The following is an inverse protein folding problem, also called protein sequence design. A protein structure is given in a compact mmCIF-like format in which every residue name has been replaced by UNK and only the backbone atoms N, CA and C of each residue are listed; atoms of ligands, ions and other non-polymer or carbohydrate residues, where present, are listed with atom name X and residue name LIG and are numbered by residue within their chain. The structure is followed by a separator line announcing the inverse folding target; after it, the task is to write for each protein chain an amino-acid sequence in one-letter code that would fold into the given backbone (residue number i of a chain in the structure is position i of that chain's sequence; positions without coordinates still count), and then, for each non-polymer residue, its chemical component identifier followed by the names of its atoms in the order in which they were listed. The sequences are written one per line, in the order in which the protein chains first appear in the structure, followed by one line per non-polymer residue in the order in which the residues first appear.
data_IF_756985113318
#
_entry.id   IF_756985113318
#
_cell.length_a   1.000
_cell.length_b   1.000
_cell.length_c   1.000
_cell.angle_alpha   90.00
_cell.angle_beta   90.00
_cell.angle_gamma   90.00
#
_symmetry.space_group_name_H-M   'P 1'
#
loop_
_entity.id
_entity.type
_entity.pdbx_description
1 polymer ?
#
# COMPACT_ATOMS: atom_id res chain seq x y z
N UNK A 1 50.99 -14.80 -63.72
CA UNK A 1 50.51 -15.74 -63.12
C UNK A 1 50.56 -15.26 -61.48
N UNK A 2 49.03 -15.26 -61.21
CA UNK A 2 48.69 -14.62 -59.49
C UNK A 2 49.82 -15.06 -58.30
N UNK A 3 49.00 -14.81 -56.91
CA UNK A 3 48.95 -14.87 -56.13
C UNK A 3 49.23 -13.99 -54.43
N UNK A 4 47.44 -13.26 -54.50
CA UNK A 4 47.65 -12.43 -53.71
C UNK A 4 47.18 -13.28 -52.27
N UNK A 5 47.78 -12.81 -51.43
CA UNK A 5 47.47 -13.46 -49.97
C UNK A 5 45.99 -12.86 -49.73
N UNK A 6 45.22 -13.47 -48.77
CA UNK A 6 44.28 -13.05 -48.18
C UNK A 6 44.21 -12.52 -46.82
N UNK A 7 43.87 -11.73 -46.19
CA UNK A 7 43.81 -11.67 -44.69
C UNK A 7 42.48 -12.24 -44.12
N UNK A 8 42.17 -13.48 -43.44
CA UNK A 8 41.33 -13.66 -42.54
C UNK A 8 41.25 -12.68 -41.57
N UNK A 9 39.83 -11.95 -41.60
CA UNK A 9 39.37 -11.56 -40.54
C UNK A 9 38.81 -11.96 -39.64
N UNK A 10 38.86 -12.55 -38.32
CA UNK A 10 38.14 -13.12 -37.01
C UNK A 10 37.36 -12.12 -36.87
N UNK A 11 35.91 -12.49 -36.81
CA UNK A 11 34.48 -12.01 -36.78
C UNK A 11 34.68 -12.69 -35.08
N UNK A 12 34.80 -11.37 -34.28
CA UNK A 12 34.02 -12.06 -32.50
C UNK A 12 32.64 -11.69 -32.60
N UNK A 13 32.06 -12.80 -32.37
CA UNK A 13 30.69 -13.15 -31.83
C UNK A 13 30.70 -12.73 -30.38
N UNK A 14 30.13 -11.42 -30.44
CA UNK A 14 29.50 -11.31 -28.65
C UNK A 14 28.17 -11.68 -28.53
N UNK A 15 28.43 -13.06 -27.60
CA UNK A 15 27.41 -13.54 -27.24
C UNK A 15 26.82 -12.51 -26.24
N UNK A 16 26.15 -11.84 -26.16
CA UNK A 16 25.46 -11.33 -24.95
C UNK A 16 24.44 -12.44 -24.13
N UNK A 17 25.08 -12.71 -22.56
CA UNK A 17 24.50 -13.48 -21.67
C UNK A 17 23.72 -12.79 -21.03
N UNK A 18 21.80 -12.59 -21.55
CA UNK A 18 21.19 -12.48 -20.85
C UNK A 18 20.76 -13.15 -19.60
N UNK A 19 21.80 -12.67 -18.33
CA UNK A 19 21.03 -13.03 -17.36
C UNK A 19 19.62 -12.97 -17.18
N UNK A 20 18.90 -14.21 -16.63
CA UNK A 20 17.61 -13.94 -15.89
C UNK A 20 17.39 -13.40 -15.17
N UNK A 21 16.38 -12.10 -15.00
CA UNK A 21 15.32 -11.45 -14.42
C UNK A 21 14.92 -12.32 -12.96
N UNK A 22 15.71 -12.00 -11.88
CA UNK A 22 15.21 -12.53 -10.81
C UNK A 22 14.19 -11.99 -9.94
N UNK A 23 12.95 -12.37 -10.66
CA UNK A 23 11.92 -11.78 -10.23
C UNK A 23 11.60 -11.98 -8.65
N UNK A 24 11.59 -10.94 -8.02
CA UNK A 24 11.69 -11.59 -6.27
C UNK A 24 10.73 -11.93 -5.90
N UNK A 25 10.67 -12.36 -5.25
CA UNK A 25 9.66 -13.28 -4.46
C UNK A 25 8.90 -12.52 -3.92
N UNK A 26 7.23 -12.35 -4.32
CA UNK A 26 5.93 -11.10 -3.42
C UNK A 26 6.78 -11.14 -2.14
N UNK A 27 6.25 -10.19 -1.44
CA UNK A 27 6.19 -10.59 0.33
C UNK A 27 4.41 -10.37 0.34
N UNK A 28 4.12 -10.72 1.42
CA UNK A 28 2.82 -11.58 1.93
C UNK A 28 2.83 -10.52 3.00
N UNK A 29 1.62 -9.49 3.65
CA UNK A 29 0.97 -8.90 4.71
C UNK A 29 -0.04 -9.56 4.85
N UNK A 30 -0.41 -9.48 6.04
CA UNK A 30 -2.13 -9.79 7.25
C UNK A 30 -2.53 -8.79 7.69
N UNK A 31 -3.72 -8.48 7.66
CA UNK A 31 -4.13 -7.71 9.19
C UNK A 31 -5.62 -8.58 9.33
N UNK A 32 -5.39 -9.13 10.91
CA UNK A 32 -6.99 -9.41 11.44
C UNK A 32 -7.31 -7.72 11.72
N UNK A 33 -8.54 -7.72 11.13
CA UNK A 33 -9.76 -6.50 11.17
C UNK A 33 -10.34 -6.31 12.49
N UNK A 34 -10.59 -5.36 13.37
CA UNK A 34 -11.15 -5.88 14.53
C UNK A 34 -12.21 -4.44 14.70
N UNK A 35 -12.65 -4.61 15.38
CA UNK A 35 -13.97 -3.62 15.63
C UNK A 35 -13.33 -2.28 16.73
N UNK A 36 -13.95 -1.50 15.64
CA UNK A 36 -13.35 -0.07 16.79
C UNK A 36 -14.72 0.49 16.73
N UNK A 37 -15.02 1.48 18.13
CA UNK A 37 -16.87 1.89 18.69
C UNK A 37 -17.80 0.75 19.21
N UNK A 38 -17.09 -0.35 19.43
CA UNK A 38 -18.08 -1.16 19.69
C UNK A 38 -19.63 -0.41 20.57
N UNK A 39 -19.18 0.21 21.30
CA UNK A 39 -20.03 0.92 22.82
C UNK A 39 -21.18 2.05 21.54
N UNK A 40 -20.71 1.84 20.87
CA UNK A 40 -21.52 2.16 19.30
C UNK A 40 -22.31 2.04 18.54
N UNK A 41 -22.29 0.41 18.39
CA UNK A 41 -22.64 -0.57 17.65
C UNK A 41 -21.88 -1.17 16.46
N UNK A 42 -20.93 -0.67 16.39
CA UNK A 42 -20.51 -1.39 15.42
C UNK A 42 -19.54 -2.92 15.67
N UNK A 43 -19.42 -3.81 14.65
CA UNK A 43 -19.09 -5.10 14.91
C UNK A 43 -18.73 -5.51 14.14
N UNK A 44 -17.84 -4.64 12.96
CA UNK A 44 -16.68 -4.85 11.44
C UNK A 44 -16.17 -5.71 11.99
N UNK A 45 -15.77 -6.83 11.67
CA UNK A 45 -14.48 -7.59 11.23
C UNK A 45 -13.87 -8.66 10.71
N UNK A 46 -12.87 -9.03 10.28
CA UNK A 46 -12.63 -9.60 9.24
C UNK A 46 -10.96 -9.83 8.99
N UNK A 47 -10.33 -10.12 7.92
CA UNK A 47 -9.22 -9.74 7.73
C UNK A 47 -8.67 -9.11 6.11
N UNK A 48 -7.31 -9.41 6.52
CA UNK A 48 -7.01 -8.01 4.70
C UNK A 48 -5.59 -9.40 4.30
N UNK A 49 -5.76 -9.18 3.17
CA UNK A 49 -4.32 -9.88 2.42
C UNK A 49 -3.60 -8.64 1.58
N UNK A 50 -2.44 -8.53 1.53
CA UNK A 50 -1.46 -7.28 0.71
C UNK A 50 -1.01 -8.68 0.11
N UNK A 51 -0.66 -8.80 -1.04
CA UNK A 51 0.49 -9.04 -1.46
C UNK A 51 1.77 -8.14 -2.44
N UNK A 52 2.36 -7.67 -2.34
CA UNK A 52 3.52 -7.22 -2.45
C UNK A 52 4.63 -7.54 -4.05
N UNK A 53 4.30 -7.31 -4.98
CA UNK A 53 5.42 -7.93 -6.20
C UNK A 53 6.31 -6.55 -6.73
N UNK A 54 7.25 -7.39 -7.43
CA UNK A 54 8.13 -6.09 -8.38
C UNK A 54 8.30 -7.06 -9.40
N UNK A 55 7.46 -7.03 -10.24
CA UNK A 55 7.54 -7.39 -11.78
C UNK A 55 8.79 -7.41 -12.64
N UNK A 56 9.20 -5.86 -12.18
CA UNK A 56 10.31 -5.40 -13.08
C UNK A 56 11.03 -4.27 -12.06
N UNK A 57 12.20 -3.79 -12.52
CA UNK A 57 13.03 -2.66 -11.73
C UNK A 57 12.03 -1.40 -11.12
N UNK A 58 11.48 -0.84 -12.48
CA UNK A 58 10.27 0.31 -12.21
C UNK A 58 9.04 -0.14 -12.27
N UNK A 59 8.35 -1.26 -12.00
CA UNK A 59 6.96 -1.69 -11.28
C UNK A 59 6.90 -2.45 -10.20
N UNK A 60 5.99 -1.74 -9.58
CA UNK A 60 5.31 -2.68 -8.43
C UNK A 60 3.73 -2.67 -8.74
N UNK A 61 3.62 -4.27 -8.00
CA UNK A 61 1.89 -4.55 -7.86
C UNK A 61 1.96 -4.63 -6.42
N UNK A 62 0.51 -4.11 -6.02
CA UNK A 62 -0.28 -4.57 -4.52
C UNK A 62 -1.35 -4.98 -4.84
N UNK A 63 -1.71 -6.52 -4.45
CA UNK A 63 -2.78 -6.70 -4.59
C UNK A 63 -3.50 -6.79 -2.78
N UNK A 64 -4.41 -6.00 -3.30
CA UNK A 64 -4.98 -6.17 -1.85
C UNK A 64 -6.40 -6.30 -1.81
N UNK A 65 -6.76 -7.87 -0.71
CA UNK A 65 -8.12 -8.27 -0.84
C UNK A 65 -8.04 -8.49 0.86
N UNK A 66 -9.61 -7.56 0.81
CA UNK A 66 -10.02 -7.45 2.17
C UNK A 66 -11.58 -8.35 2.44
N UNK A 67 -12.14 -9.09 3.07
CA UNK A 67 -13.50 -9.66 3.74
C UNK A 67 -13.65 -9.16 5.38
N UNK A 68 -14.46 -8.89 5.24
CA UNK A 68 -15.03 -7.54 6.62
C UNK A 68 -16.45 -7.91 6.35
N UNK A 69 -16.76 -7.87 7.82
CA UNK A 69 -18.74 -8.76 8.05
C UNK A 69 -19.22 -7.76 8.90
N UNK A 70 -20.53 -7.56 9.19
CA UNK A 70 -20.78 -7.15 10.75
C UNK A 70 -20.73 -5.67 10.64
N UNK A 71 -20.52 -4.65 9.01
CA UNK A 71 -21.15 -3.19 9.40
C UNK A 71 -22.43 -3.64 8.52
N UNK A 72 -22.57 -1.62 9.75
CA UNK A 72 -24.01 -1.30 8.71
C UNK A 72 -24.31 -1.12 7.96
N UNK A 73 -25.84 -1.71 7.57
CA UNK A 73 -26.03 -1.33 6.04
C UNK A 73 -26.51 -0.17 6.06
N UNK A 74 -25.60 0.72 5.04
CA UNK A 74 -26.14 2.38 4.61
C UNK A 74 -26.72 2.63 3.45
N UNK A 75 -27.21 1.61 3.00
CA UNK A 75 -28.15 1.26 1.36
C UNK A 75 -29.31 2.46 1.87
N UNK A 76 -30.01 2.07 2.77
CA UNK A 76 -31.41 2.89 3.16
C UNK A 76 -31.07 4.47 2.72
N UNK A 77 -30.39 4.81 3.12
CA UNK A 77 -29.98 6.48 3.05
C UNK A 77 -28.44 6.88 2.22
N UNK A 78 -27.99 6.06 1.43
CA UNK A 78 -26.91 6.66 0.47
C UNK A 78 -25.99 6.53 0.67
N UNK A 79 -25.14 5.71 2.53
CA UNK A 79 -24.06 6.36 3.02
C UNK A 79 -23.02 5.10 2.55
N UNK A 80 -22.16 4.83 2.41
CA UNK A 80 -20.95 4.29 2.24
C UNK A 80 -19.85 3.87 3.00
N UNK A 81 -18.94 2.37 3.02
CA UNK A 81 -18.19 2.30 3.58
C UNK A 81 -16.91 2.53 2.91
N UNK A 82 -16.22 3.79 3.74
CA UNK A 82 -14.87 3.59 3.25
C UNK A 82 -13.57 3.08 3.77
N UNK A 83 -12.90 2.97 3.15
CA UNK A 83 -11.29 2.54 3.27
C UNK A 83 -10.26 2.68 2.91
N UNK A 84 -9.17 2.91 4.09
CA UNK A 84 -7.97 3.45 3.47
C UNK A 84 -6.70 2.49 4.50
N UNK A 85 -5.75 2.59 3.59
CA UNK A 85 -3.95 2.53 4.28
C UNK A 85 -4.21 3.34 4.91
N UNK A 86 -4.01 3.33 6.26
CA UNK A 86 -3.21 5.14 7.15
C UNK A 86 -1.36 4.61 7.81
N UNK A 87 -0.90 5.24 7.57
CA UNK A 87 0.53 5.75 7.41
C UNK A 87 1.36 6.62 8.35
N UNK A 88 2.40 6.16 8.85
CA UNK A 88 2.61 7.39 10.03
C UNK A 88 3.87 7.76 9.74
N UNK A 89 4.47 9.46 9.37
CA UNK A 89 5.58 10.01 9.28
C UNK A 89 6.33 10.44 10.42
N UNK A 90 7.77 10.41 10.27
CA UNK A 90 8.54 10.80 11.20
C UNK A 90 8.18 12.49 10.90
N UNK A 91 8.00 12.50 12.64
CA UNK A 91 7.94 14.52 12.66
C UNK A 91 6.48 14.20 12.50
N UNK A 92 5.42 13.82 12.10
CA UNK A 92 4.06 14.00 11.75
C UNK A 92 3.55 14.13 13.36
N UNK A 93 3.43 13.59 13.84
CA UNK A 93 2.77 13.33 15.95
C UNK A 93 3.18 14.62 16.31
N UNK A 94 4.25 15.53 15.86
CA UNK A 94 4.28 16.97 16.32
C UNK A 94 3.74 18.03 15.66
N UNK A 95 3.48 17.60 14.98
CA UNK A 95 1.89 18.70 13.79
C UNK A 95 1.00 19.05 14.40
N UNK A 96 0.66 20.20 13.88
CA UNK A 96 -0.47 20.62 14.69
C UNK A 96 -2.09 19.57 14.62
N UNK A 97 -2.44 19.51 15.00
CA UNK A 97 -3.31 17.64 15.42
C UNK A 97 -4.21 18.08 13.26
N UNK A 98 -5.02 19.28 13.28
CA UNK A 98 -5.56 19.30 11.96
C UNK A 98 -4.53 19.04 10.76
N UNK A 99 -3.61 19.19 10.80
CA UNK A 99 -2.30 19.49 9.73
C UNK A 99 -2.09 18.11 9.70
N UNK A 100 -2.15 17.09 10.68
CA UNK A 100 -1.84 15.54 10.39
C UNK A 100 -2.11 15.24 9.03
N UNK A 101 -3.09 15.19 8.49
CA UNK A 101 -3.45 14.68 7.68
C UNK A 101 -2.72 14.74 6.24
N UNK A 102 -2.05 16.77 7.09
CA UNK A 102 -1.15 16.91 5.60
C UNK A 102 0.06 17.53 5.81
N UNK A 103 1.05 16.82 4.62
CA UNK A 103 2.48 17.72 5.11
C UNK A 103 3.64 16.81 4.55
N UNK A 104 4.73 17.88 4.30
CA UNK A 104 5.88 17.33 3.31
C UNK A 104 6.28 16.04 3.11
N UNK A 105 5.89 14.87 3.55
CA UNK A 105 5.80 13.70 3.40
C UNK A 105 5.41 12.99 2.05
N UNK A 106 4.15 14.29 1.63
CA UNK A 106 3.67 14.23 0.11
C UNK A 106 4.05 14.70 -0.76
N UNK A 107 5.44 15.30 -0.46
CA UNK A 107 6.26 15.93 -1.54
C UNK A 107 7.51 15.35 -1.91
N UNK A 108 8.22 15.33 -3.08
CA UNK A 108 9.28 15.03 -3.45
C UNK A 108 9.03 13.65 -3.46
N UNK A 109 10.18 12.50 -3.06
CA UNK A 109 10.14 11.21 -2.84
C UNK A 109 8.94 10.86 -1.73
N UNK A 110 8.62 11.35 -0.64
CA UNK A 110 7.39 10.77 -0.12
C UNK A 110 8.37 11.10 1.43
N UNK A 111 7.61 10.33 2.79
CA UNK A 111 8.08 10.66 4.10
C UNK A 111 8.94 9.68 4.24
N UNK A 112 9.33 9.84 5.78
CA UNK A 112 9.96 8.53 6.43
C UNK A 112 8.72 7.65 6.92
N UNK A 113 8.84 6.35 7.00
CA UNK A 113 7.36 5.67 7.39
C UNK A 113 8.48 5.56 9.05
N UNK A 114 7.39 5.66 9.76
CA UNK A 114 7.29 4.82 11.03
C UNK A 114 5.65 4.44 11.60
N UNK A 115 5.99 3.10 12.58
CA UNK A 115 5.13 2.60 13.33
C UNK A 115 3.72 3.49 13.24
N UNK A 116 2.74 3.18 12.51
CA UNK A 116 1.45 3.46 12.70
C UNK A 116 0.79 2.33 13.74
N UNK A 117 -0.20 3.36 14.76
CA UNK A 117 -0.52 2.59 16.51
C UNK A 117 -1.83 2.69 15.80
N UNK A 118 -2.69 1.74 16.01
CA UNK A 118 -3.88 1.43 16.08
C UNK A 118 -4.97 1.81 17.16
N UNK A 119 -5.44 3.24 17.08
CA UNK A 119 -6.01 3.77 18.27
C UNK A 119 -7.15 3.34 18.77
N UNK A 120 -7.05 3.44 20.18
CA UNK A 120 -7.74 3.49 21.30
C UNK A 120 -8.90 3.94 21.89
N UNK A 121 -9.65 3.46 22.98
CA UNK A 121 -10.07 4.46 23.93
C UNK A 121 -9.32 4.99 24.63
N UNK A 122 -8.07 4.97 24.97
CA UNK A 122 -7.28 5.77 25.98
C UNK A 122 -6.91 7.08 24.63
N UNK A 123 -6.73 6.99 23.54
CA UNK A 123 -7.19 8.03 22.71
C UNK A 123 -8.21 8.99 22.12
N UNK A 124 -9.07 8.77 23.83
CA UNK A 124 -10.70 9.42 23.23
C UNK A 124 -10.24 10.76 24.16
N UNK A 125 -9.91 12.26 23.87
CA UNK A 125 -9.49 13.01 24.24
C UNK A 125 -10.47 13.91 25.23
N UNK A 126 -12.12 13.74 24.45
CA UNK A 126 -13.16 14.54 25.01
C UNK A 126 -14.02 13.47 25.85
N UNK A 127 -13.66 12.41 26.46
CA UNK A 127 -14.25 11.39 27.15
C UNK A 127 -15.52 11.01 26.63
N UNK A 128 -16.30 11.22 26.02
CA UNK A 128 -17.31 10.92 24.94
C UNK A 128 -18.00 9.10 25.06
N UNK A 129 -16.58 8.37 25.03
CA UNK A 129 -16.19 7.29 24.94
C UNK A 129 -16.51 6.82 23.39
N UNK A 130 -16.20 8.02 22.46
CA UNK A 130 -16.28 7.90 21.10
C UNK A 130 -14.86 7.94 20.33
N UNK A 131 -13.93 6.97 19.56
CA UNK A 131 -12.86 7.06 18.78
C UNK A 131 -12.94 8.03 17.83
N UNK A 132 -13.07 8.62 17.74
CA UNK A 132 -12.87 9.91 16.38
C UNK A 132 -12.21 9.64 15.10
N UNK A 133 -12.25 10.63 13.85
CA UNK A 133 -10.84 10.20 13.40
C UNK A 133 -9.84 11.26 13.67
N UNK A 134 -10.00 12.35 14.30
CA UNK A 134 -9.02 12.90 14.79
C UNK A 134 -8.27 12.96 16.30
N UNK A 135 -9.11 11.72 16.76
CA UNK A 135 -8.22 11.45 17.89
C UNK A 135 -7.18 10.22 17.58
N UNK A 136 -7.85 9.32 16.28
CA UNK A 136 -7.06 8.57 15.86
C UNK A 136 -5.92 8.82 15.02
N UNK A 137 -5.48 10.32 14.74
CA UNK A 137 -5.02 10.53 13.55
C UNK A 137 -2.92 10.34 14.20
N UNK A 138 -3.15 10.75 15.24
CA UNK A 138 -1.73 11.45 15.83
C UNK A 138 -1.19 9.65 16.23
N UNK A 139 -2.13 8.60 15.96
CA UNK A 139 -1.79 7.32 15.98
C UNK A 139 -1.05 6.65 14.94
N UNK A 140 -1.98 6.73 14.36
CA UNK A 140 -2.44 6.04 12.53
C UNK A 140 -2.33 6.44 11.22
N UNK A 141 -1.49 8.14 11.96
CA UNK A 141 -0.95 8.90 10.53
C UNK A 141 -2.21 9.41 9.31
N UNK A 142 -1.64 10.14 8.31
CA UNK A 142 -2.54 9.96 7.12
C UNK A 142 -2.98 9.48 6.18
N UNK A 143 -4.04 9.44 5.28
CA UNK A 143 -4.11 8.24 4.41
C UNK A 143 -3.13 8.36 3.69
N UNK A 144 -2.52 6.93 3.01
CA UNK A 144 -1.38 6.89 1.85
C UNK A 144 -2.30 6.04 0.83
N UNK A 145 -3.35 5.69 1.13
CA UNK A 145 -3.96 4.33 -0.09
C UNK A 145 -5.32 4.90 0.09
N UNK A 146 -6.58 4.91 -0.67
CA UNK A 146 -7.77 4.97 -0.90
C UNK A 146 -8.16 3.37 -1.28
N UNK A 147 -8.82 2.58 -0.89
CA UNK A 147 -8.88 0.77 -1.07
C UNK A 147 -10.30 1.17 -2.01
N UNK A 148 -9.85 1.62 -2.85
CA UNK A 148 -11.33 1.48 -4.15
C UNK A 148 -11.37 0.58 -4.42
N UNK A 149 -12.99 0.14 -5.41
CA UNK A 149 -12.70 -1.43 -6.16
C UNK A 149 -11.56 -0.93 -7.37
N UNK A 150 -11.53 -0.11 -7.74
CA UNK A 150 -10.58 0.27 -8.70
C UNK A 150 -9.35 1.12 -7.99
N UNK A 151 -7.95 0.92 -9.26
CA UNK A 151 -7.27 2.08 -8.92
C UNK A 151 -7.14 3.54 -9.47
N UNK A 152 -7.04 4.61 -8.46
CA UNK A 152 -7.65 6.12 -9.03
C UNK A 152 -6.10 6.85 -9.20
N UNK A 153 -6.39 7.46 -9.82
CA UNK A 153 -4.66 8.67 -10.58
C UNK A 153 -3.74 8.62 -8.90
N UNK A 154 -2.63 8.14 -9.41
CA UNK A 154 -1.68 9.04 -7.80
C UNK A 154 -1.67 10.50 -7.40
N UNK A 155 -1.78 10.71 -6.69
CA UNK A 155 -1.88 11.95 -6.25
C UNK A 155 -0.71 13.37 -6.47
N UNK A 156 -1.11 14.51 -7.01
CA UNK A 156 0.42 15.48 -7.29
C UNK A 156 0.94 15.40 -5.85
N UNK A 157 2.51 16.25 -6.38
CA UNK A 157 3.03 16.51 -5.55
C UNK A 157 2.39 17.53 -4.35
N UNK A 158 2.56 17.04 -3.34
CA UNK A 158 2.00 18.05 -2.13
C UNK A 158 0.67 17.71 -1.64
N UNK A 159 -0.23 17.26 -2.84
CA UNK A 159 -1.65 16.22 -2.32
C UNK A 159 -1.68 15.27 -1.79
N UNK A 160 -2.38 14.91 -0.89
CA UNK A 160 -2.68 13.82 -0.05
C UNK A 160 -3.46 12.99 -1.10
N UNK A 161 -3.71 11.68 -0.95
CA UNK A 161 -4.27 10.67 -1.49
C UNK A 161 -5.86 10.98 -1.13
N UNK A 162 -6.44 11.31 0.24
CA UNK A 162 -7.45 11.62 0.52
C UNK A 162 -8.29 13.03 0.05
N UNK A 163 -7.00 14.21 0.08
CA UNK A 163 -7.38 15.22 -0.43
C UNK A 163 -7.69 15.29 -1.98
N UNK A 164 -6.73 14.77 -3.08
CA UNK A 164 -7.20 14.06 -4.19
C UNK A 164 -8.49 13.17 -4.70
N UNK A 165 -8.73 12.27 -3.59
CA UNK A 165 -10.10 11.73 -3.44
C UNK A 165 -11.51 12.77 -3.51
N UNK A 166 -11.20 13.57 -2.68
CA UNK A 166 -12.13 14.27 -2.02
C UNK A 166 -12.21 15.81 -3.59
N UNK A 167 -11.28 15.72 -3.97
CA UNK A 167 -11.41 16.57 -5.26
C UNK A 167 -11.98 15.63 -6.60
N UNK A 168 -11.53 14.90 -6.57
CA UNK A 168 -12.28 14.10 -8.15
C UNK A 168 -13.40 13.52 -7.48
N UNK A 169 -13.98 13.36 -6.49
CA UNK A 169 -15.28 13.26 -5.87
C UNK A 169 -16.15 14.62 -5.62
N UNK A 170 -15.94 16.04 -5.76
CA UNK A 170 -16.41 17.20 -5.68
C UNK A 170 -16.59 17.34 -7.03
N UNK A 171 -15.92 17.20 -7.96
CA UNK A 171 -15.77 17.47 -9.45
C UNK A 171 -16.56 16.86 -10.10
N UNK A 172 -16.78 15.77 -10.08
CA UNK A 172 -17.32 14.60 -10.51
C UNK A 172 -17.24 13.67 -11.30
N UNK A 173 -15.38 13.34 -11.48
CA UNK A 173 -14.50 12.42 -11.85
C UNK A 173 -14.68 11.02 -11.58
N UNK A 174 -15.14 10.87 -10.13
CA UNK A 174 -15.71 9.85 -9.36
C UNK A 174 -16.95 9.65 -9.06
N UNK A 175 -17.38 8.59 -9.13
CA UNK A 175 -18.60 8.07 -7.85
C UNK A 175 -18.01 7.22 -6.52
N UNK A 176 -17.92 8.26 -5.73
CA UNK A 176 -17.66 7.85 -4.55
C UNK A 176 -18.58 6.26 -4.06
N UNK A 177 -19.88 6.22 -4.94
CA UNK A 177 -20.51 4.86 -4.44
C UNK A 177 -20.97 4.02 -5.01
N UNK A 178 -19.85 4.03 -6.22
CA UNK A 178 -19.82 2.52 -7.25
C UNK A 178 -18.11 2.41 -7.03
N UNK A 179 -17.52 3.42 -6.24
CA UNK A 179 -16.05 2.93 -5.13
C UNK A 179 -15.90 1.99 -4.23
N UNK A 180 -16.63 1.85 -3.11
CA UNK A 180 -17.34 1.65 -2.00
C UNK A 180 -18.31 0.85 -1.97
N UNK A 181 -18.10 0.46 -1.09
CA UNK A 181 -19.94 -1.04 -0.50
C UNK A 181 -20.74 0.26 0.37
N UNK A 182 -21.85 -0.22 0.32
CA UNK A 182 -22.95 0.16 1.24
C UNK A 182 -23.67 -0.71 2.38
N UNK A 183 -23.41 -1.85 1.86
CA UNK A 183 -23.86 -2.83 2.53
C UNK A 183 -23.12 -3.34 3.94
N UNK A 184 -23.54 -4.70 4.85
CA UNK A 184 -22.94 -5.09 5.53
C UNK A 184 -21.76 -5.41 5.30
N UNK A 185 -21.35 -5.85 4.51
CA UNK A 185 -19.64 -6.09 4.17
C UNK A 185 -18.97 -5.59 3.20
N UNK A 186 -17.71 -5.58 3.52
CA UNK A 186 -16.67 -5.14 2.65
C UNK A 186 -15.54 -6.00 1.93
N UNK A 187 -15.99 -6.17 0.66
CA UNK A 187 -15.27 -7.54 0.08
C UNK A 187 -14.38 -6.74 -1.07
N UNK A 188 -13.30 -6.70 -1.22
CA UNK A 188 -12.02 -5.81 -2.29
C UNK A 188 -11.21 -7.37 -2.21
N UNK A 189 -11.19 -7.17 -3.70
CA UNK A 189 -10.07 -7.66 -4.27
C UNK A 189 -9.31 -6.56 -5.54
N UNK A 190 -8.56 -5.78 -5.42
CA UNK A 190 -8.13 -5.02 -6.33
C UNK A 190 -6.68 -4.71 -6.41
N UNK A 191 -6.23 -5.30 -7.28
CA UNK A 191 -4.33 -4.82 -7.86
C UNK A 191 -4.25 -3.54 -8.10
N UNK A 192 -3.45 -2.90 -7.56
CA UNK A 192 -2.81 -1.56 -7.49
C UNK A 192 -1.18 -1.54 -8.30
N UNK A 193 -0.90 -0.86 -8.60
CA UNK A 193 0.66 -0.64 -9.69
C UNK A 193 0.73 0.24 -9.91
N UNK A 194 2.63 0.63 -9.71
CA UNK A 194 3.12 2.08 -9.10
C UNK A 194 3.84 1.64 -10.34
N UNK A 195 3.80 2.63 -11.17
CA UNK A 195 5.33 3.07 -12.35
C UNK A 195 6.20 3.53 -11.42
N UNK A 196 7.68 3.45 -11.34
CA UNK A 196 8.66 4.10 -10.61
C UNK A 196 9.24 5.17 -11.44
N UNK A 197 8.98 5.16 -12.62
CA UNK A 197 9.21 6.37 -13.70
C UNK A 197 8.76 7.49 -13.59
N UNK A 198 7.26 7.28 -13.20
CA UNK A 198 6.17 8.60 -12.83
C UNK A 198 6.62 8.97 -11.26
N UNK A 199 6.91 10.22 -11.04
CA UNK A 199 7.19 10.34 -9.74
C UNK A 199 6.32 10.78 -9.05
N UNK A 200 4.93 10.67 -9.53
CA UNK A 200 3.65 10.98 -8.11
C UNK A 200 3.55 9.12 -7.78
N UNK A 201 3.47 8.14 -8.75
CA UNK A 201 3.17 7.07 -8.79
C UNK A 201 4.32 6.49 -7.56
N UNK A 202 5.27 7.02 -8.30
CA UNK A 202 6.88 6.47 -6.84
C UNK A 202 6.79 6.84 -5.87
N UNK A 203 6.48 8.39 -5.53
CA UNK A 203 6.15 8.41 -4.19
C UNK A 203 5.07 8.27 -3.40
N UNK A 204 3.85 8.03 -4.06
CA UNK A 204 2.78 7.19 -3.27
C UNK A 204 3.29 5.81 -3.18
N UNK A 205 3.94 4.91 -3.93
CA UNK A 205 4.24 3.87 -3.49
C UNK A 205 5.23 3.75 -2.43
N UNK A 206 6.56 4.79 -2.35
CA UNK A 206 7.33 5.23 -1.12
C UNK A 206 6.56 5.64 0.19
N UNK A 207 5.56 6.34 0.13
CA UNK A 207 4.81 6.74 1.13
C UNK A 207 3.95 5.45 2.09
N UNK A 208 3.47 4.48 1.24
CA UNK A 208 3.00 3.15 1.20
C UNK A 208 4.04 2.15 2.11
N UNK A 209 5.12 2.27 1.60
CA UNK A 209 6.29 1.36 2.11
C UNK A 209 7.10 2.03 3.25
N UNK A 210 7.82 1.02 4.79
CA UNK A 210 6.99 -0.36 4.61
C UNK A 210 5.87 -0.37 4.71
N UNK A 211 5.22 -1.45 4.55
CA UNK A 211 3.86 -1.86 4.75
C UNK A 211 3.57 -2.57 6.10
N UNK A 212 4.18 -2.79 6.75
CA UNK A 212 4.32 -3.67 8.11
C UNK A 212 4.11 -2.79 8.90
N UNK A 213 4.38 -1.22 8.83
CA UNK A 213 4.44 -0.06 9.77
C UNK A 213 2.82 0.70 9.18
N UNK A 214 2.48 -0.08 8.59
CA UNK A 214 0.86 0.55 8.61
C UNK A 214 -0.25 -0.03 9.01
N UNK A 215 -1.72 0.28 8.82
CA UNK A 215 -2.89 -0.09 8.87
C UNK A 215 -4.10 0.61 8.36
N UNK A 216 -4.61 -0.48 8.01
CA UNK A 216 -6.04 -0.56 7.41
C UNK A 216 -7.02 0.00 8.38
N UNK A 217 -8.00 1.02 7.78
CA UNK A 217 -8.94 1.58 8.64
C UNK A 217 -10.06 1.65 7.93
N UNK A 218 -11.30 0.87 8.20
CA UNK A 218 -12.77 0.90 7.74
C UNK A 218 -13.66 2.11 8.13
N UNK A 219 -14.12 2.89 7.37
CA UNK A 219 -15.25 4.07 8.37
C UNK A 219 -16.57 4.00 7.94
N UNK A 220 -17.17 4.89 8.44
CA UNK A 220 -18.83 4.81 7.79
C UNK A 220 -19.65 4.24 8.81
N UNK A 221 -20.18 4.96 10.24
CA UNK A 221 -20.96 4.87 11.43
C UNK A 221 -22.19 5.76 11.55
N UNK A 222 -23.18 4.91 11.84
CA UNK A 222 -24.02 6.06 12.08
C UNK A 222 -23.66 6.28 13.91
N UNK A 223 -23.49 7.72 14.57
CA UNK A 223 -23.37 7.71 15.72
C UNK A 223 -24.73 8.87 16.42
N UNK A 224 -25.08 8.95 17.67
CA UNK A 224 -25.71 9.66 17.96
C UNK A 224 -25.36 11.30 17.38
N UNK A 225 -26.49 12.01 17.66
CA UNK A 225 -26.03 13.49 17.24
C UNK A 225 -25.21 14.43 17.98
N UNK A 226 -25.10 13.61 19.44
CA UNK A 226 -24.91 14.57 20.64
C UNK A 226 -23.39 13.89 20.48
N UNK A 227 -22.96 12.76 19.60
CA UNK A 227 -21.35 12.91 19.64
C UNK A 227 -20.97 13.45 18.44
N UNK A 228 -21.83 13.42 17.36
CA UNK A 228 -21.44 14.09 15.96
C UNK A 228 -21.58 15.71 15.97
N UNK A 229 -22.27 16.15 16.36
CA UNK A 229 -22.39 17.54 16.47
C UNK A 229 -21.24 18.52 17.06
N UNK A 230 -20.21 17.79 18.20
CA UNK A 230 -19.52 18.60 19.09
C UNK A 230 -17.66 18.33 17.63
N UNK A 231 -18.32 17.50 17.36
CA UNK A 231 -16.80 17.18 15.99
C UNK A 231 -17.22 18.19 15.09
N UNK A 232 -18.47 17.85 14.11
CA UNK A 232 -18.33 18.68 13.32
C UNK A 232 -18.70 20.58 13.60
N UNK A 233 -18.67 20.74 14.99
CA UNK A 233 -18.04 22.22 15.13
C UNK A 233 -16.32 22.11 15.50
N UNK A 234 -15.73 21.15 15.71
CA UNK A 234 -14.15 21.12 15.63
C UNK A 234 -13.28 21.33 14.63
N UNK A 235 -14.34 20.99 13.11
CA UNK A 235 -14.10 20.72 11.72
C UNK A 235 -14.48 21.93 11.14
N UNK A 236 -15.46 22.41 11.48
CA UNK A 236 -16.13 23.54 10.84
C UNK A 236 -14.73 24.65 11.46
N UNK A 237 -14.72 24.87 12.81
CA UNK A 237 -13.76 26.17 13.33
C UNK A 237 -12.26 25.87 12.63
N UNK A 238 -11.82 24.87 12.37
CA UNK A 238 -10.35 24.30 11.99
C UNK A 238 -10.42 24.08 10.10
N UNK A 239 -11.27 24.67 9.69
CA UNK A 239 -10.98 24.24 8.46
C UNK A 239 -10.27 22.91 7.85
N UNK A 240 -10.40 21.85 8.64
CA UNK A 240 -9.94 20.58 8.50
C UNK A 240 -10.15 20.13 6.92
N UNK A 241 -11.23 20.26 6.32
CA UNK A 241 -11.98 19.55 5.02
C UNK A 241 -12.28 18.26 5.09
N UNK A 242 -12.67 17.67 6.36
CA UNK A 242 -13.55 16.25 6.74
C UNK A 242 -14.26 16.67 6.32
N UNK A 243 -15.63 15.83 5.76
CA UNK A 243 -17.00 15.57 5.63
C UNK A 243 -17.98 15.50 6.94
N UNK A 244 -18.66 16.35 7.01
CA UNK A 244 -19.13 16.88 8.71
C UNK A 244 -20.10 15.44 8.47
N UNK A 245 -21.03 15.36 9.72
CA UNK A 245 -21.93 14.47 9.18
C UNK A 245 -23.57 14.94 8.74
N UNK A 246 -23.99 13.40 8.32
CA UNK A 246 -25.62 13.55 7.59
C UNK A 246 -26.35 13.03 8.42
N UNK A 247 -27.27 13.80 9.12
CA UNK A 247 -28.93 13.81 9.61
C UNK A 247 -29.49 12.12 8.94
N UNK A 248 -29.82 11.06 9.83
CA UNK A 248 -30.48 9.89 9.14
C UNK A 248 -31.48 9.51 9.99
N UNK A 249 -32.30 10.61 10.65
CA UNK A 249 -33.35 10.15 11.70
C UNK A 249 -33.05 10.28 12.71
N UNK A 250 -33.90 10.39 13.75
CA UNK A 250 -34.15 9.47 14.96
C UNK A 250 -32.91 9.96 15.88
N UNK A 251 -32.58 11.38 15.81
CA UNK A 251 -31.53 11.78 16.63
C UNK A 251 -30.12 11.21 16.51
N UNK A 252 -30.01 10.79 14.91
CA UNK A 252 -28.75 9.89 14.84
C UNK A 252 -28.39 10.85 13.32
N UNK A 253 -27.20 10.34 13.23
CA UNK A 253 -26.03 11.12 11.91
C UNK A 253 -25.36 9.98 11.43
N UNK A 254 -24.81 9.85 10.02
CA UNK A 254 -24.04 9.37 9.95
C UNK A 254 -22.77 10.12 9.53
N UNK A 255 -21.69 9.30 10.00
CA UNK A 255 -20.36 9.86 9.80
C UNK A 255 -19.53 9.20 8.74
N UNK A 256 -19.57 9.75 7.59
CA UNK A 256 -18.14 8.54 6.71
C UNK A 256 -16.82 8.79 7.38
N UNK A 257 -16.38 9.40 8.25
CA UNK A 257 -15.33 9.57 8.87
C UNK A 257 -15.03 8.90 10.27
N UNK A 258 -15.97 8.30 10.66
CA UNK A 258 -15.68 7.32 11.87
C UNK A 258 -15.65 5.96 11.44
N UNK A 259 -14.19 5.39 12.65
CA UNK A 259 -13.88 4.40 12.39
C UNK A 259 -14.56 3.19 13.34
N UNK A 260 -14.87 2.34 12.22
CA UNK A 260 -15.79 1.12 12.70
C UNK A 260 -14.44 -0.19 12.52
N UNK A 261 -13.26 -0.26 12.37
CA UNK A 261 -12.72 -1.14 11.93
C UNK A 261 -10.92 -1.52 11.76
N UNK A 262 -10.05 -1.78 12.38
CA UNK A 262 -9.37 -1.57 11.94
C UNK A 262 -7.72 -2.33 11.73
N UNK A 263 -6.65 -2.27 11.29
CA UNK A 263 -5.96 -4.07 11.61
C UNK A 263 -4.75 -3.38 11.38
N UNK A 264 -3.98 -4.00 11.90
CA UNK A 264 -2.14 -3.67 11.67
C UNK A 264 -1.81 -4.99 10.87
N UNK A 265 -0.55 -4.07 9.65
CA UNK A 265 -0.38 -4.43 8.17
C UNK A 265 0.98 -5.49 8.77
N UNK A 266 0.78 -7.17 8.92
CA UNK A 266 2.27 -7.67 9.91
C UNK A 266 2.69 -8.52 8.19
N UNK A 267 3.95 -8.21 8.57
CA UNK A 267 4.56 -9.15 6.91
C UNK A 267 4.59 -10.86 7.85
N UNK A 268 4.32 -11.38 6.47
CA UNK A 268 4.02 -13.14 7.16
C UNK A 268 5.63 -13.31 6.59
N UNK A 269 6.46 -13.43 7.25
CA UNK A 269 7.74 -14.17 7.15
C UNK A 269 7.60 -15.90 6.39
N UNK A 270 8.53 -15.68 5.42
CA UNK A 270 8.14 -17.48 4.39
C UNK A 270 8.44 -17.91 5.55
N UNK A 271 7.68 -18.73 6.02
CA UNK A 271 8.47 -20.15 6.94
C UNK A 271 9.10 -21.37 5.63
N UNK A 272 10.58 -20.48 5.24
CA UNK A 272 11.29 -20.88 4.25
C UNK A 272 11.89 -21.96 4.34
N UNK A 273 10.81 -22.78 3.53
CA UNK A 273 11.45 -24.20 3.21
C UNK A 273 12.82 -24.31 2.56
N UNK A 274 13.87 -24.88 4.00
CA UNK A 274 15.34 -25.06 3.92
C UNK A 274 15.26 -25.53 3.06
N UNK A 275 15.21 -25.65 1.76
CA UNK A 275 15.81 -26.75 0.87
C UNK A 275 17.23 -26.52 1.23
N UNK A 276 17.24 -27.70 1.20
CA UNK A 276 19.60 -28.19 1.79
C UNK A 276 19.51 -27.80 0.06
N UNK A 277 20.98 -27.10 0.08
CA UNK A 277 21.55 -26.92 -1.14
C UNK A 277 22.10 -28.33 -1.40
N UNK A 278 21.87 -28.55 -2.84
CA UNK A 278 22.64 -29.80 -3.50
C UNK A 278 23.68 -29.29 -3.12
N UNK A 279 24.67 -30.12 -2.50
CA UNK A 279 26.43 -29.91 -2.40
C UNK A 279 26.60 -29.81 -3.70
N UNK A 280 27.22 -28.86 -3.60
CA UNK A 280 28.25 -28.27 -4.80
C UNK A 280 28.93 -29.45 -5.08
N UNK A 281 29.15 -30.35 -5.85
CA UNK A 281 30.38 -30.86 -6.59
C UNK A 281 31.22 -30.61 -7.65
N UNK A 282 32.13 -30.23 -6.27
CA UNK A 282 33.12 -29.45 -6.78
C UNK A 282 33.87 -29.84 -7.96
N UNK A 283 33.21 -29.20 -9.55
CA UNK A 283 34.40 -30.02 -10.66
C UNK A 283 35.55 -29.41 -10.80
N UNK A 284 36.51 -30.38 -10.28
CA UNK A 284 37.93 -30.10 -10.77
C UNK A 284 38.36 -30.33 -11.91
N UNK A 285 38.15 -28.78 -12.78
CA UNK A 285 38.61 -28.91 -13.94
C UNK A 285 40.09 -28.88 -14.52
N UNK A 286 40.72 -30.12 -14.59
CA UNK A 286 41.94 -30.24 -14.82
C UNK A 286 42.55 -29.73 -16.32
N UNK A 287 42.44 -28.12 -16.59
CA UNK A 287 43.41 -27.58 -17.59
C UNK A 287 44.61 -28.40 -17.98
N UNK A 288 44.62 -29.41 -19.06
CA UNK A 288 45.96 -29.11 -19.97
C UNK A 288 45.67 -28.90 -21.26
N UNK A 289 46.58 -27.63 -21.26
CA UNK A 289 46.99 -26.97 -22.89
C UNK A 289 48.46 -26.74 -23.00
N UNK A 290 49.11 -28.01 -23.83
CA UNK A 290 50.32 -27.68 -24.21
C UNK A 290 50.54 -28.21 -25.70
N UNK A 291 50.44 -26.69 -26.43
CA UNK A 291 50.91 -26.65 -27.44
C UNK A 291 52.37 -28.02 -28.04
N UNK A 292 51.86 -28.29 -29.64
CA UNK A 292 52.42 -29.23 -30.20
C UNK A 292 53.70 -28.97 -30.94
N UNK A 293 54.44 -30.23 -31.30
CA UNK A 293 55.68 -29.80 -31.99
C UNK A 293 55.54 -31.37 -32.90
N UNK A 294 55.29 -31.24 -34.50
CA UNK A 294 55.62 -32.17 -35.36
C UNK A 294 56.80 -31.80 -35.95
N UNK A 295 57.76 -32.77 -35.82
CA UNK A 295 59.05 -33.03 -36.70
C UNK A 295 59.32 -34.26 -37.13
N UNK A 296 59.24 -34.50 -38.47
CA UNK A 296 59.60 -35.26 -39.28
C UNK A 296 60.83 -36.34 -39.04
N UNK A 297 60.76 -37.54 -39.23
CA UNK A 297 61.86 -38.46 -40.02
C UNK A 297 61.09 -39.76 -40.47
N UNK A 298 61.97 -39.97 -41.72
CA UNK A 298 62.12 -41.23 -42.91
C UNK A 298 62.78 -42.37 -41.92
N UNK A 299 62.75 -43.33 -42.68
CA UNK A 299 63.91 -44.61 -42.62
C UNK A 299 64.23 -45.41 -41.37
N UNK A 300 64.00 -46.77 -41.13
CA UNK A 300 63.78 -47.96 -42.15
C UNK A 300 63.63 -48.75 -40.79
N UNK A 301 63.21 -50.05 -41.98
CA UNK A 301 63.68 -51.42 -42.74
C UNK A 301 62.41 -51.67 -43.09
#
# INVERSE_FOLDING_TARGET
MDFRTPLLGTAAVAVATFAPAHANAASLFKADIVPLNEAFGSTASGSAQITLDQPSETLRTLRVQIDVTGLQDLSDFGGIHVAHIHGQFSGNASRPLFDQGNGPFFTGAGGTAVESVLPTLADDIDGDGFLNFIEGRPAYGPVVLNLTSEQLPASPSGVPPLAQFLELASNGTIDPAALFPAGDTFSLDTTYQFDLTDPDQARQFNNLTALDQREIVIHGLTVPASISDPIDDLVTANGSGAPLGIPVGDGQVFRITAPVAAGNLQAVEDEATSVPEPLAMSLIGGVVLAIGLKTTQRHTV
#
